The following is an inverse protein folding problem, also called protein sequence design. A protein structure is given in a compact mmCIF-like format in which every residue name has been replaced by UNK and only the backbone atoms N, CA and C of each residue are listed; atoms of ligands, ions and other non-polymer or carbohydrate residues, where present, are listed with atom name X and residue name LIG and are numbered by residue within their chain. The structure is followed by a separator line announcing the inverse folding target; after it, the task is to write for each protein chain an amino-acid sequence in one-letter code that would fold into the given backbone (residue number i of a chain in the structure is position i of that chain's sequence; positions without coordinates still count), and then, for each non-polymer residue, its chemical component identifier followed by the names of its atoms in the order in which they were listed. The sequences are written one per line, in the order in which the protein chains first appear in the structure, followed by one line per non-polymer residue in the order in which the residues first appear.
data_IF_245244948497
#
_entry.id   IF_245244948497
#
_cell.length_a   1.000
_cell.length_b   1.000
_cell.length_c   1.000
_cell.angle_alpha   90.00
_cell.angle_beta   90.00
_cell.angle_gamma   90.00
#
_symmetry.space_group_name_H-M   'P 1'
#
loop_
_entity.id
_entity.type
_entity.pdbx_description
1 polymer ?
#
# COMPACT_ATOMS: atom_id res chain seq x y z
N UNK A 1 5.22 2.13 4.83
CA UNK A 1 4.67 1.32 6.16
C UNK A 1 4.52 2.33 7.17
N UNK A 2 6.19 2.73 7.89
CA UNK A 2 5.99 3.88 9.13
C UNK A 2 5.39 4.89 8.92
N UNK A 3 5.56 5.66 8.20
CA UNK A 3 5.06 6.82 7.66
C UNK A 3 3.23 6.73 7.19
N UNK A 4 2.64 5.83 6.55
CA UNK A 4 1.45 5.61 6.74
C UNK A 4 1.13 4.95 7.95
N UNK A 5 1.63 4.41 8.96
CA UNK A 5 1.18 4.29 10.18
C UNK A 5 1.07 5.67 11.03
N UNK A 6 2.27 6.60 11.51
CA UNK A 6 2.15 7.47 11.71
C UNK A 6 1.31 9.14 11.32
N UNK A 7 1.29 8.31 10.01
CA UNK A 7 -0.09 9.33 9.53
C UNK A 7 -1.68 8.34 9.23
N UNK A 8 -1.64 7.31 10.35
CA UNK A 8 -2.83 6.75 9.64
C UNK A 8 -4.44 7.20 10.33
N UNK A 9 -4.08 8.35 11.16
CA UNK A 9 -5.41 9.25 11.94
C UNK A 9 -5.76 9.80 10.44
N UNK A 10 -4.17 10.87 9.89
CA UNK A 10 -4.89 11.87 8.78
C UNK A 10 -5.55 11.40 7.65
N UNK A 11 -5.03 10.28 7.30
CA UNK A 11 -6.05 9.38 6.33
C UNK A 11 -7.22 8.68 6.28
N UNK A 12 -7.17 8.85 7.33
CA UNK A 12 -8.90 8.26 8.14
C UNK A 12 -9.52 9.82 7.63
N UNK A 13 -9.18 10.62 8.70
CA UNK A 13 -10.00 12.20 8.39
C UNK A 13 -10.28 12.57 6.83
N UNK A 14 -9.46 12.44 6.36
CA UNK A 14 -9.50 12.59 4.40
C UNK A 14 -10.34 11.60 3.78
N UNK A 15 -10.79 10.14 4.66
CA UNK A 15 -12.29 9.59 4.19
C UNK A 15 -10.82 8.56 3.76
N UNK A 16 -9.64 8.02 3.60
CA UNK A 16 -9.45 7.01 3.29
C UNK A 16 -9.05 5.92 4.13
N UNK A 17 -9.62 4.56 3.83
CA UNK A 17 -8.96 3.58 4.47
C UNK A 17 -7.65 2.93 3.72
N UNK A 18 -6.81 2.41 4.57
CA UNK A 18 -5.16 2.02 4.32
C UNK A 18 -5.48 0.89 4.33
N UNK A 19 -4.73 0.01 3.23
CA UNK A 19 -4.62 -0.94 3.26
C UNK A 19 -2.70 -1.43 2.58
N UNK A 20 -1.99 -2.64 3.38
CA UNK A 20 -0.66 -2.31 2.95
C UNK A 20 -0.87 -3.26 2.54
N UNK A 21 -0.25 -4.14 0.81
CA UNK A 21 -0.14 -5.64 0.40
C UNK A 21 1.22 -5.89 -0.02
N UNK A 22 1.82 -7.18 -0.07
CA UNK A 22 2.56 -7.80 -0.86
C UNK A 22 2.89 -9.03 -1.09
N UNK A 23 3.73 -9.78 -1.30
CA UNK A 23 3.43 -11.09 -1.79
C UNK A 23 3.90 -12.08 -0.67
N UNK A 24 3.91 -12.04 0.16
CA UNK A 24 3.85 -13.03 1.62
C UNK A 24 2.94 -13.77 1.56
N UNK A 25 2.48 -14.64 2.68
CA UNK A 25 1.36 -14.89 2.64
C UNK A 25 1.07 -14.28 4.17
N UNK A 26 -0.62 -14.49 4.12
CA UNK A 26 -1.66 -14.32 5.34
C UNK A 26 -0.70 -14.77 6.60
N UNK A 27 0.16 -15.31 6.85
CA UNK A 27 0.67 -15.72 7.93
C UNK A 27 1.92 -15.08 8.90
N UNK A 28 2.85 -14.41 7.67
CA UNK A 28 3.70 -13.56 7.72
C UNK A 28 3.01 -12.20 7.94
N UNK A 29 2.31 -12.09 7.05
CA UNK A 29 1.24 -10.43 6.87
C UNK A 29 0.79 -10.03 8.34
N UNK A 30 0.31 -10.88 8.87
CA UNK A 30 -0.33 -10.90 10.06
C UNK A 30 0.49 -10.90 11.48
N UNK A 31 2.36 -11.53 11.29
CA UNK A 31 2.94 -11.61 12.22
C UNK A 31 3.67 -9.84 11.89
N UNK A 32 3.90 -9.42 10.29
CA UNK A 32 4.38 -8.12 10.47
C UNK A 32 3.05 -6.99 11.18
N UNK A 33 2.00 -7.36 10.82
CA UNK A 33 0.94 -6.24 11.23
C UNK A 33 1.32 -6.23 12.71
N UNK A 34 1.36 -7.25 13.72
CA UNK A 34 1.27 -7.40 15.51
C UNK A 34 2.95 -7.13 15.41
N UNK A 35 4.35 -7.37 14.85
CA UNK A 35 5.57 -6.67 15.14
C UNK A 35 5.87 -5.69 14.87
N UNK A 36 5.00 -5.02 13.94
CA UNK A 36 5.70 -3.41 13.85
C UNK A 36 4.34 -2.40 14.21
N UNK A 37 3.44 -3.48 14.53
CA UNK A 37 2.33 -2.11 15.32
C UNK A 37 1.44 -1.10 14.54
N UNK A 38 0.78 -2.11 12.93
CA UNK A 38 0.32 -1.46 11.97
C UNK A 38 -0.95 -1.21 12.44
N UNK A 39 -1.73 -0.08 12.46
CA UNK A 39 -2.96 0.46 12.43
C UNK A 39 -4.20 -0.08 11.60
N UNK A 40 -3.34 -0.97 10.50
CA UNK A 40 -4.28 -1.27 9.46
C UNK A 40 -3.37 -2.70 9.03
N UNK A 41 -4.62 -3.61 7.92
CA UNK A 41 -4.18 -4.81 7.37
C UNK A 41 -3.48 -4.98 6.59
N UNK A 42 -2.33 -5.68 6.65
CA UNK A 42 -1.78 -5.98 5.40
C UNK A 42 -2.76 -7.54 4.56
N UNK A 43 -2.50 -6.90 3.18
CA UNK A 43 -3.18 -7.97 1.96
C UNK A 43 -1.88 -8.97 1.75
N UNK A 44 -2.02 -10.18 1.32
CA UNK A 44 -1.33 -10.86 0.65
C UNK A 44 -1.77 -11.30 -0.87
N UNK A 45 -0.83 -11.13 -1.95
CA UNK A 45 -1.00 -11.67 -2.70
C UNK A 45 0.05 -12.57 -3.56
N UNK A 46 0.40 -13.87 -2.67
CA UNK A 46 1.24 -14.73 -2.65
C UNK A 46 1.02 -15.70 -3.95
N UNK A 47 0.05 -15.61 -4.62
CA UNK A 47 -0.46 -15.99 -5.60
C UNK A 47 0.18 -15.55 -6.93
N UNK A 48 0.34 -13.92 -6.93
CA UNK A 48 0.18 -13.00 -7.80
C UNK A 48 -0.84 -12.92 -8.67
N UNK A 49 -1.72 -12.84 -8.17
CA UNK A 49 -3.17 -12.94 -9.08
C UNK A 49 -3.49 -11.66 -9.18
N UNK A 50 -3.87 -10.36 -8.41
CA UNK A 50 -3.93 -9.17 -8.55
C UNK A 50 -2.53 -9.09 -9.29
N UNK A 51 -1.37 -8.96 -8.78
CA UNK A 51 -0.12 -8.39 -9.50
C UNK A 51 -0.55 -8.75 -10.87
N UNK A 52 -0.54 -9.60 -11.78
CA UNK A 52 -0.70 -9.99 -12.92
C UNK A 52 -1.95 -9.71 -13.61
N UNK A 53 -3.08 -9.62 -13.01
CA UNK A 53 -4.39 -9.36 -13.64
C UNK A 53 -4.43 -7.46 -13.87
N UNK A 54 -3.55 -6.64 -12.64
CA UNK A 54 -3.27 -5.24 -12.95
C UNK A 54 -2.08 -4.99 -13.63
N UNK A 55 -0.89 -5.58 -13.75
CA UNK A 55 -0.16 -5.56 -14.32
C UNK A 55 1.07 -4.55 -13.62
N UNK A 56 1.17 -5.13 -12.57
CA UNK A 56 1.69 -4.37 -10.82
C UNK A 56 2.86 -4.77 -11.39
N UNK A 57 3.91 -3.08 -10.44
CA UNK A 57 5.41 -3.77 -10.67
C UNK A 57 6.25 -4.53 -10.00
N UNK A 58 6.65 -5.83 -10.24
CA UNK A 58 7.91 -6.48 -9.89
C UNK A 58 8.84 -6.41 -9.77
N UNK A 59 9.53 -7.13 -9.08
CA UNK A 59 10.84 -7.33 -8.55
C UNK A 59 11.49 -8.64 -8.20
N UNK A 60 12.48 -9.35 -9.10
CA UNK A 60 13.27 -10.15 -8.51
C UNK A 60 14.53 -9.67 -7.42
N UNK A 61 14.35 -10.88 -6.26
CA UNK A 61 15.87 -10.18 -5.26
C UNK A 61 15.89 -11.60 -4.35
N UNK A 62 17.17 -12.05 -5.03
CA UNK A 62 17.67 -13.75 -4.61
C UNK A 62 16.35 -14.83 -4.63
N UNK A 63 16.25 -14.25 -6.18
CA UNK A 63 15.13 -15.67 -6.01
C UNK A 63 13.82 -15.84 -6.25
N UNK A 64 13.29 -14.16 -5.31
CA UNK A 64 12.36 -13.90 -4.66
C UNK A 64 11.33 -12.97 -5.63
N UNK A 65 10.08 -13.20 -5.95
CA UNK A 65 9.34 -11.93 -6.25
C UNK A 65 9.00 -11.28 -5.22
N UNK A 66 8.86 -9.88 -5.48
CA UNK A 66 8.51 -9.18 -4.18
C UNK A 66 7.75 -7.66 -5.74
N UNK A 67 6.69 -7.13 -4.93
CA UNK A 67 6.35 -5.72 -4.77
C UNK A 67 7.23 -4.76 -5.20
N UNK A 68 7.35 -3.82 -6.21
CA UNK A 68 8.44 -2.71 -6.11
C UNK A 68 6.82 -1.57 -5.46
N UNK A 69 7.56 -0.38 -4.82
CA UNK A 69 6.57 0.43 -3.91
C UNK A 69 5.95 1.28 -4.94
N UNK A 70 4.87 1.03 -4.52
CA UNK A 70 3.75 1.73 -5.36
C UNK A 70 2.78 2.19 -4.37
N UNK A 71 1.51 3.07 -4.89
CA UNK A 71 0.37 3.01 -4.23
C UNK A 71 -0.75 3.42 -5.21
N UNK A 72 -2.08 3.04 -5.38
CA UNK A 72 -3.14 2.82 -5.65
C UNK A 72 -4.17 3.23 -5.36
N UNK A 73 -4.59 4.66 -5.39
CA UNK A 73 -5.59 4.88 -4.78
C UNK A 73 -7.44 4.51 -5.82
N UNK A 74 -8.23 3.61 -4.90
CA UNK A 74 -9.12 3.09 -4.84
C UNK A 74 -10.88 3.83 -4.86
N UNK A 75 -11.76 4.37 -6.02
CA UNK A 75 -12.89 4.53 -5.21
C UNK A 75 -14.12 3.41 -6.02
N UNK A 76 -14.64 3.17 -5.88
CA UNK A 76 -16.08 2.45 -6.34
C UNK A 76 -15.43 1.46 -7.50
N UNK A 77 -14.25 1.00 -6.91
CA UNK A 77 -13.98 -0.21 -7.48
C UNK A 77 -12.96 -0.01 -9.04
N UNK A 78 -12.89 1.47 -9.04
CA UNK A 78 -11.88 2.13 -9.78
C UNK A 78 -10.46 2.68 -9.35
N UNK A 79 -9.59 2.23 -10.21
CA UNK A 79 -8.23 3.35 -9.43
C UNK A 79 -8.53 4.70 -10.18
N UNK A 80 -8.15 5.21 -9.44
CA UNK A 80 -7.89 6.96 -9.83
C UNK A 80 -6.93 7.65 -9.64
N UNK A 81 -6.12 7.23 -9.22
CA UNK A 81 -4.94 7.44 -9.15
C UNK A 81 -3.74 6.52 -8.58
N UNK A 82 -2.32 6.54 -9.40
CA UNK A 82 -1.24 5.84 -9.13
C UNK A 82 -0.09 6.20 -8.91
N UNK A 83 0.75 5.63 -7.79
CA UNK A 83 1.51 6.37 -7.46
C UNK A 83 2.83 5.47 -7.42
N UNK A 84 3.41 5.92 -8.86
CA UNK A 84 4.76 4.98 -8.82
C UNK A 84 5.85 5.83 -10.19
N UNK A 85 7.22 5.82 -9.75
CA UNK A 85 7.60 5.00 -8.83
C UNK A 85 7.89 5.92 -7.38
N UNK A 86 7.37 5.14 -6.24
CA UNK A 86 7.86 6.32 -4.99
C UNK A 86 8.93 5.90 -4.41
N UNK A 87 9.51 7.35 -4.58
CA UNK A 87 10.49 7.98 -4.22
C UNK A 87 10.35 9.58 -3.98
N UNK A 88 11.27 9.77 -2.37
CA UNK A 88 11.48 9.12 -1.20
C UNK A 88 10.68 8.34 -0.67
N UNK A 89 10.76 7.36 0.20
CA UNK A 89 9.64 6.61 0.36
C UNK A 89 8.81 6.97 2.09
N UNK A 90 10.13 7.87 2.86
CA UNK A 90 9.28 8.51 4.13
C UNK A 90 8.29 9.51 4.03
N UNK A 91 8.31 10.48 2.41
CA UNK A 91 7.49 11.92 2.29
C UNK A 91 6.28 11.32 1.67
N UNK A 92 6.32 9.63 1.32
CA UNK A 92 4.96 9.41 0.24
C UNK A 92 3.78 9.49 1.17
N UNK A 93 3.41 9.36 2.12
CA UNK A 93 2.27 9.16 2.98
C UNK A 93 1.84 10.48 3.35
N UNK A 94 2.62 11.46 3.38
CA UNK A 94 2.03 13.23 3.31
C UNK A 94 1.91 13.21 1.75
N UNK A 95 2.53 12.64 0.50
CA UNK A 95 2.05 13.16 -1.08
C UNK A 95 0.75 12.75 -1.44
N UNK A 96 0.55 11.59 -0.51
CA UNK A 96 -0.98 10.85 -0.36
C UNK A 96 -2.10 11.21 0.30
N UNK A 97 -1.79 12.17 1.14
CA UNK A 97 -2.41 12.73 2.43
C UNK A 97 -2.85 14.09 1.71
N UNK A 98 -2.34 14.67 0.68
CA UNK A 98 -1.59 15.84 0.10
C UNK A 98 -3.18 15.77 -0.98
N UNK A 99 -2.85 14.55 -1.72
CA UNK A 99 -4.11 14.28 -3.19
C UNK A 99 -5.41 13.97 -2.77
N UNK A 100 -5.56 13.09 -1.52
CA UNK A 100 -6.79 13.08 -0.66
C UNK A 100 -7.67 14.60 -0.18
N UNK A 101 -6.43 15.19 -0.17
CA UNK A 101 -7.31 16.22 0.60
C UNK A 101 -7.87 17.29 -0.49
N UNK A 102 -6.70 17.05 -1.82
CA UNK A 102 -7.40 17.93 -2.71
C UNK A 102 -8.53 17.68 -3.86
N UNK A 103 -8.50 16.12 -3.95
CA UNK A 103 -9.85 14.94 -4.54
C UNK A 103 -10.39 14.58 -3.07
N UNK A 104 -11.49 14.99 -2.81
CA UNK A 104 -12.69 14.40 -1.58
C UNK A 104 -13.19 13.89 -2.46
N UNK A 105 -13.74 12.96 -1.37
CA UNK A 105 -14.56 11.50 -1.98
C UNK A 105 -15.56 12.32 -2.31
#
# INVERSE_FOLDING_TARGET
SCAFRDHHAELLEAGARVFGMSTQDTAFQRAAVERLHLPFHLLSDCGLELARALDLPLMTVSDVVLMKRFTLILRDGRIEHVFYPVFPPDRHAAEVLDWLRANPA
#
